data_IF_875925466861
#
_entry.id   IF_875925466861
#
_cell.length_a   1.000
_cell.length_b   1.000
_cell.length_c   1.000
_cell.angle_alpha   90.00
_cell.angle_beta   90.00
_cell.angle_gamma   90.00
#
_symmetry.space_group_name_H-M   'P 1'
#
loop_
_entity.id
_entity.type
_entity.pdbx_description
1 polymer ?
#
# COMPACT_ATOMS: atom_id res chain seq x y z
N UNK A 1 11.06 -14.62 8.85
CA UNK A 1 11.13 -13.93 7.82
C UNK A 1 9.30 -13.29 7.78
N UNK A 2 9.16 -12.03 7.56
CA UNK A 2 7.95 -11.46 7.89
C UNK A 2 7.18 -12.25 6.80
N UNK A 3 5.39 -12.57 7.06
CA UNK A 3 4.63 -12.72 5.99
C UNK A 3 4.08 -11.26 5.28
N UNK A 4 4.83 -10.91 4.22
CA UNK A 4 4.20 -9.63 3.45
C UNK A 4 2.72 -9.87 3.02
N UNK A 5 2.09 -11.12 2.44
CA UNK A 5 0.76 -11.38 2.51
C UNK A 5 -0.01 -11.28 3.42
N UNK A 6 0.53 -11.75 4.76
CA UNK A 6 0.13 -11.78 5.84
C UNK A 6 -0.17 -10.23 6.42
N UNK A 7 0.53 -9.38 5.93
CA UNK A 7 0.84 -7.97 6.58
C UNK A 7 0.00 -7.30 5.35
N UNK A 8 -0.38 -7.08 4.29
CA UNK A 8 -0.86 -6.94 3.43
C UNK A 8 -2.21 -6.75 3.73
N UNK A 9 -2.71 -7.95 4.07
CA UNK A 9 -4.03 -8.55 4.28
C UNK A 9 -4.61 -8.07 5.55
N UNK A 10 -3.42 -7.99 6.94
CA UNK A 10 -4.02 -7.42 7.46
C UNK A 10 -4.18 -5.64 7.59
N UNK A 11 -3.71 -5.30 6.92
CA UNK A 11 -3.94 -3.58 6.54
C UNK A 11 -5.36 -3.47 5.66
N UNK A 12 -5.64 -4.24 4.56
CA UNK A 12 -6.55 -4.42 3.75
C UNK A 12 -8.30 -4.72 4.92
N UNK A 13 -7.27 -5.61 5.96
CA UNK A 13 -9.08 -5.94 6.99
C UNK A 13 -9.14 -4.71 7.86
N UNK A 14 -8.45 -3.92 8.08
CA UNK A 14 -7.79 -3.13 9.44
C UNK A 14 -8.19 -3.82 10.59
N UNK A 15 -7.28 -5.13 10.51
CA UNK A 15 -7.42 -5.98 11.83
C UNK A 15 -5.88 -4.62 12.53
N UNK A 16 -6.45 -4.05 13.70
CA UNK A 16 -5.47 -3.28 14.58
C UNK A 16 -4.36 -4.18 15.07
N UNK A 17 -4.87 -4.92 16.02
CA UNK A 17 -4.18 -6.45 16.34
C UNK A 17 -3.08 -7.15 15.41
N UNK A 18 -3.59 -7.45 14.03
CA UNK A 18 -2.59 -8.15 13.20
C UNK A 18 -1.50 -6.93 12.68
N UNK A 19 -1.99 -6.14 12.62
CA UNK A 19 -0.89 -4.89 11.90
C UNK A 19 0.26 -4.48 13.21
N UNK A 20 -0.20 -4.28 14.02
CA UNK A 20 0.72 -4.19 15.21
C UNK A 20 1.46 -5.31 15.40
N UNK A 21 1.35 -6.28 14.74
CA UNK A 21 1.99 -7.77 15.24
C UNK A 21 2.87 -7.34 14.49
N UNK A 22 3.24 -7.10 13.35
CA UNK A 22 4.11 -7.52 12.61
C UNK A 22 4.93 -5.81 12.97
N UNK A 23 5.32 -5.40 13.68
CA UNK A 23 5.55 -3.76 13.68
C UNK A 23 6.83 -3.78 14.94
N UNK A 24 7.87 -3.40 14.50
CA UNK A 24 9.07 -3.02 15.76
C UNK A 24 8.36 -1.48 16.85
N UNK A 25 8.33 -1.89 17.61
CA UNK A 25 7.60 -0.77 18.91
C UNK A 25 8.06 0.53 18.16
N UNK A 26 8.89 1.01 17.73
CA UNK A 26 10.11 1.83 17.36
C UNK A 26 9.97 2.23 16.08
N UNK A 27 8.95 1.60 15.15
CA UNK A 27 9.05 1.77 13.87
C UNK A 27 8.65 2.82 13.30
N UNK A 28 8.64 3.44 12.29
CA UNK A 28 8.56 4.77 11.59
C UNK A 28 7.81 4.46 10.07
N UNK A 29 6.61 5.09 9.90
CA UNK A 29 5.97 5.08 8.70
C UNK A 29 5.89 6.48 8.23
N UNK A 30 6.44 6.42 6.77
CA UNK A 30 6.07 7.28 6.35
C UNK A 30 5.11 7.50 4.75
N UNK A 31 4.37 8.70 4.87
CA UNK A 31 3.33 8.47 3.38
C UNK A 31 3.33 9.65 2.81
N UNK A 32 4.34 9.58 2.05
CA UNK A 32 5.32 10.74 1.35
C UNK A 32 4.31 11.70 0.81
N UNK A 33 3.60 10.99 -0.33
CA UNK A 33 2.58 11.66 -1.11
C UNK A 33 1.88 12.82 -0.20
N UNK A 34 2.10 12.66 0.62
CA UNK A 34 0.81 13.37 1.62
C UNK A 34 1.44 14.22 2.81
N UNK A 35 2.69 14.12 2.69
CA UNK A 35 4.11 14.10 3.93
C UNK A 35 3.92 14.24 5.67
N UNK A 36 3.19 12.62 5.73
CA UNK A 36 2.94 12.30 6.75
C UNK A 36 3.90 11.28 7.46
N UNK A 37 4.54 11.74 9.17
CA UNK A 37 5.55 10.80 9.27
C UNK A 37 4.17 10.05 10.67
N UNK A 38 4.51 8.59 10.72
CA UNK A 38 3.43 8.24 11.97
C UNK A 38 4.65 7.42 12.91
N UNK A 39 4.08 7.40 13.80
CA UNK A 39 4.32 6.12 15.11
C UNK A 39 3.60 5.13 15.03
N UNK A 40 3.62 3.91 15.08
CA UNK A 40 3.17 2.29 14.70
C UNK A 40 1.34 2.69 14.97
N UNK A 41 1.26 3.08 16.30
CA UNK A 41 0.10 3.72 16.92
C UNK A 41 -0.83 4.48 16.00
N UNK A 42 -0.27 5.55 15.70
CA UNK A 42 -0.66 6.73 14.90
C UNK A 42 -1.32 6.53 13.17
N UNK A 43 -0.05 4.82 12.63
CA UNK A 43 -0.41 4.73 11.44
C UNK A 43 -2.11 3.32 11.88
N UNK A 44 -1.87 2.91 13.00
CA UNK A 44 -3.15 1.75 12.97
C UNK A 44 -4.44 2.48 13.02
N UNK A 45 -4.27 3.74 13.30
CA UNK A 45 -5.43 4.97 13.73
C UNK A 45 -5.65 5.70 11.98
N UNK A 46 -4.84 5.58 11.36
CA UNK A 46 -5.11 6.12 10.25
C UNK A 46 -5.58 5.24 9.06
N UNK A 47 -4.93 3.93 9.50
CA UNK A 47 -5.43 2.98 8.60
C UNK A 47 -6.48 2.42 9.00
N UNK A 48 -6.88 2.43 10.26
CA UNK A 48 -8.11 1.38 10.53
C UNK A 48 -9.54 2.48 10.93
N UNK A 49 -9.23 3.72 10.98
CA UNK A 49 -10.28 4.47 10.63
C UNK A 49 -10.66 5.31 9.58
N UNK A 50 -9.96 4.77 8.11
CA UNK A 50 -10.25 5.08 7.27
C UNK A 50 -11.71 4.64 6.52
N UNK A 51 -12.68 4.83 6.18
CA UNK A 51 -14.13 4.58 5.94
C UNK A 51 -14.32 3.97 5.22
N UNK A 52 -15.11 2.60 5.22
CA UNK A 52 -15.26 1.49 4.10
C UNK A 52 -14.78 0.57 4.11
N UNK A 53 -15.28 -0.35 3.74
CA UNK A 53 -14.45 -2.19 3.59
C UNK A 53 -13.28 -1.97 2.14
N UNK A 54 -12.53 -2.61 2.44
CA UNK A 54 -11.45 -3.10 1.06
C UNK A 54 -10.83 -4.29 1.17
N UNK A 55 -10.66 -3.93 -0.09
CA UNK A 55 -9.55 -4.98 -0.55
C UNK A 55 -8.53 -4.62 -1.52
N UNK A 56 -7.79 -5.69 -2.31
CA UNK A 56 -6.71 -5.58 -2.52
C UNK A 56 -5.91 -6.84 -3.47
N UNK A 57 -4.89 -6.43 -4.33
CA UNK A 57 -4.19 -7.42 -5.11
C UNK A 57 -3.12 -7.28 -4.75
N UNK A 58 -2.03 -8.06 -4.09
CA UNK A 58 0.14 -7.56 -4.60
C UNK A 58 -0.04 -8.03 -5.87
N UNK A 59 0.77 -6.65 -6.37
CA UNK A 59 1.00 -7.20 -8.04
C UNK A 59 2.83 -7.37 -8.35
N UNK A 60 3.22 -6.98 -7.27
CA UNK A 60 4.64 -7.13 -7.41
C UNK A 60 5.36 -7.24 -5.76
N UNK A 61 6.20 -7.94 -5.61
CA UNK A 61 7.26 -8.16 -4.67
C UNK A 61 8.62 -8.14 -5.12
N UNK A 62 9.73 -7.49 -4.90
CA UNK A 62 11.10 -7.58 -4.80
C UNK A 62 11.71 -7.51 -3.33
N UNK A 63 12.55 -8.75 -3.00
CA UNK A 63 13.27 -8.16 -1.92
C UNK A 63 14.56 -8.32 -2.38
N UNK A 64 15.51 -7.16 -1.69
CA UNK A 64 16.88 -7.12 -1.57
C UNK A 64 17.23 -6.87 -0.22
N UNK A 65 17.87 -8.14 0.40
CA UNK A 65 18.26 -8.30 1.88
C UNK A 65 17.44 -8.39 3.15
N UNK A 66 17.11 -7.01 3.49
CA UNK A 66 16.25 -6.53 4.78
C UNK A 66 14.72 -5.80 4.38
N UNK A 67 14.99 -5.49 3.01
CA UNK A 67 14.58 -4.59 2.39
C UNK A 67 13.04 -5.28 1.37
N UNK A 68 11.86 -4.92 1.59
CA UNK A 68 10.71 -5.60 0.48
C UNK A 68 10.45 -4.72 -0.34
N UNK A 69 10.13 -4.47 -1.51
CA UNK A 69 9.55 -3.28 -2.24
C UNK A 69 7.74 -4.07 -2.74
N UNK A 70 7.20 -3.54 -2.39
CA UNK A 70 5.79 -4.44 -2.62
C UNK A 70 5.17 -3.23 -3.37
N UNK A 71 4.30 -4.05 -4.66
CA UNK A 71 3.10 -3.29 -4.76
C UNK A 71 1.64 -3.42 -5.45
N UNK A 72 0.84 -2.88 -4.51
CA UNK A 72 -0.50 -3.49 -3.96
C UNK A 72 -1.14 -2.57 -5.42
N UNK A 73 -2.55 -2.76 -5.30
CA UNK A 73 -3.78 -2.36 -5.77
C UNK A 73 -4.41 -2.23 -4.80
N UNK A 74 -5.33 -1.36 -3.96
CA UNK A 74 -5.91 -1.37 -3.59
C UNK A 74 -7.54 -0.70 -3.67
N UNK A 75 -8.67 -1.00 -3.72
CA UNK A 75 -9.85 -0.45 -3.54
C UNK A 75 -10.75 -1.10 -3.09
N UNK A 76 -12.07 0.17 -2.28
CA UNK A 76 -13.30 -0.48 -1.57
C UNK A 76 -13.92 -1.53 -2.53
N UNK A 77 -14.59 -2.32 -1.81
CA UNK A 77 -15.12 -3.66 -2.04
C UNK A 77 -16.47 -3.62 -3.19
N UNK A 78 -16.77 -2.07 -3.05
CA UNK A 78 -17.87 -1.58 -4.19
C UNK A 78 -17.17 -1.24 -5.52
N UNK A 79 -15.85 -1.33 -5.39
CA UNK A 79 -15.04 -0.85 -6.67
C UNK A 79 -15.37 0.74 -7.26
N UNK A 80 -15.40 1.04 -6.22
CA UNK A 80 -15.70 3.09 -6.62
C UNK A 80 -15.06 3.68 -6.43
N UNK A 81 -13.52 3.47 -6.09
CA UNK A 81 -12.31 3.85 -6.83
C UNK A 81 -11.47 2.69 -6.81
N UNK A 82 -9.91 2.74 -7.37
CA UNK A 82 -8.93 2.45 -7.20
C UNK A 82 -7.70 3.40 -6.74
N UNK A 83 -6.95 2.32 -6.27
CA UNK A 83 -5.16 3.34 -6.03
C UNK A 83 -4.54 2.15 -6.14
N UNK A 84 -3.21 2.75 -5.91
CA UNK A 84 -1.79 2.04 -6.43
C UNK A 84 -0.94 2.50 -5.02
N UNK A 85 -0.15 1.28 -4.03
CA UNK A 85 0.49 2.03 -3.25
C UNK A 85 1.71 1.04 -3.70
N UNK A 86 2.84 2.12 -3.61
CA UNK A 86 4.53 1.31 -3.73
C UNK A 86 4.79 1.57 -1.79
N UNK A 87 4.99 -0.15 -1.44
CA UNK A 87 5.31 -0.09 -0.03
C UNK A 87 6.96 -0.40 -0.06
N UNK A 88 8.03 0.55 0.74
CA UNK A 88 9.57 0.28 0.88
C UNK A 88 9.06 -0.50 2.38
N UNK A 89 9.48 -1.77 2.69
CA UNK A 89 9.25 -2.72 3.58
C UNK A 89 10.96 -3.07 4.28
N UNK A 90 11.21 -2.06 5.46
CA UNK A 90 12.39 -2.51 6.31
C UNK A 90 12.09 -3.51 7.49
N UNK A 91 12.78 -4.74 7.36
CA UNK A 91 12.57 -4.97 8.69
C UNK A 91 13.91 -5.74 9.48
N UNK A 92 13.71 -6.03 10.41
CA UNK A 92 14.99 -5.82 11.62
C UNK A 92 14.10 -7.13 12.82
N UNK A 93 14.72 -8.07 12.99
CA UNK A 93 14.42 -9.07 13.74
C UNK A 93 12.63 -9.22 13.40
N UNK A 94 12.48 -9.88 12.28
CA UNK A 94 11.29 -10.52 12.02
C UNK A 94 10.28 -9.51 11.65
N UNK A 95 10.37 -8.07 12.62
CA UNK A 95 9.70 -7.12 12.63
C UNK A 95 10.18 -6.17 11.96
N UNK A 96 8.58 -4.78 10.76
CA UNK A 96 8.75 -4.20 10.49
C UNK A 96 9.21 -3.34 11.34
N UNK A 97 11.02 -2.56 11.08
CA UNK A 97 11.49 -1.45 11.61
C UNK A 97 11.24 0.02 10.87
N UNK A 98 10.75 0.28 9.59
CA UNK A 98 10.32 1.12 8.72
C UNK A 98 9.46 1.23 7.98
N UNK A 99 8.59 1.81 7.11
CA UNK A 99 7.67 1.70 6.11
C UNK A 99 7.73 3.00 5.74
N UNK A 100 7.86 3.10 4.01
CA UNK A 100 7.59 4.04 3.44
C UNK A 100 6.63 3.77 2.06
N UNK A 101 5.79 4.43 2.15
CA UNK A 101 4.38 4.31 1.29
C UNK A 101 4.37 5.55 0.43
N UNK A 102 3.89 4.97 -0.70
CA UNK A 102 3.70 5.96 -1.89
C UNK A 102 2.25 5.83 -2.37
N UNK A 103 1.34 6.74 -2.53
CA UNK A 103 0.07 6.25 -3.37
C UNK A 103 -0.20 7.11 -4.35
N UNK A 104 -0.96 6.78 -5.01
CA UNK A 104 -1.01 7.13 -5.99
C UNK A 104 -2.84 6.65 -6.79
N UNK A 105 -3.62 8.18 -6.84
CA UNK A 105 -5.01 7.19 -7.46
C UNK A 105 -4.73 6.82 -8.55
N UNK A 106 -5.98 5.82 -9.14
CA UNK A 106 -5.64 4.74 -10.18
C UNK A 106 -6.45 6.06 -11.58
N UNK A 107 -6.52 6.38 -12.82
CA UNK A 107 -7.15 7.16 -13.37
C UNK A 107 -7.00 7.20 -15.39
N UNK A 108 -7.14 7.77 -15.68
CA UNK A 108 -7.42 8.31 -16.98
C UNK A 108 -6.20 8.71 -17.52
N UNK A 109 -5.36 8.40 -18.66
CA UNK A 109 -4.11 9.30 -19.09
C UNK A 109 -4.90 10.74 -19.50
N UNK A 110 -4.26 11.71 -19.18
CA UNK A 110 -4.40 13.11 -19.57
C UNK A 110 -4.77 13.32 -21.19
N UNK A 111 -5.74 14.32 -21.39
CA UNK A 111 -6.58 14.26 -22.50
C UNK A 111 -5.87 14.89 -23.54
N UNK A 112 -4.63 15.44 -23.50
CA UNK A 112 -3.56 15.57 -23.96
C UNK A 112 -3.04 14.54 -24.92
N UNK A 113 -2.34 13.46 -24.32
CA UNK A 113 -2.29 12.22 -24.48
C UNK A 113 -3.24 11.00 -25.48
N UNK A 114 -4.34 11.05 -24.82
CA UNK A 114 -5.41 10.47 -26.00
C UNK A 114 -5.67 11.06 -27.31
N UNK A 115 -5.99 12.55 -27.19
CA UNK A 115 -5.92 13.10 -28.76
C UNK A 115 -4.89 12.60 -29.21
N UNK A 116 -3.52 12.53 -28.53
CA UNK A 116 -2.46 12.09 -29.40
C UNK A 116 -2.60 10.49 -30.31
N UNK A 117 -3.42 9.59 -29.43
CA UNK A 117 -3.34 8.27 -29.29
C UNK A 117 -1.92 7.48 -29.39
N UNK A 118 -1.25 8.00 -28.49
CA UNK A 118 -0.36 7.20 -27.99
C UNK A 118 -0.39 6.37 -26.63
N UNK A 119 0.31 5.09 -27.07
CA UNK A 119 0.04 3.86 -25.55
C UNK A 119 -1.39 3.31 -25.63
N UNK A 120 -1.58 2.41 -24.95
CA UNK A 120 -2.60 1.05 -25.11
C UNK A 120 -2.32 1.04 -23.10
N UNK A 121 -3.64 0.30 -23.16
CA UNK A 121 -4.05 -0.48 -21.75
C UNK A 121 -2.82 -1.31 -21.50
N UNK A 122 -2.69 -1.15 -20.62
CA UNK A 122 -1.38 -2.30 -19.88
C UNK A 122 -2.28 -3.81 -19.98
N UNK A 123 -3.25 -3.16 -19.45
CA UNK A 123 -4.52 -4.94 -19.64
C UNK A 123 -5.74 -4.21 -19.93
N UNK A 124 -6.51 -5.03 -20.73
CA UNK A 124 -7.25 -5.03 -21.06
C UNK A 124 -9.16 -4.72 -20.44
N UNK A 125 -8.23 -5.32 -19.33
CA UNK A 125 -9.59 -5.57 -18.06
C UNK A 125 -9.34 -3.87 -17.46
N UNK A 126 -8.72 -3.24 -17.46
CA UNK A 126 -8.61 -1.67 -17.07
C UNK A 126 -8.97 -1.10 -17.72
N UNK A 127 -10.47 -0.69 -17.12
CA UNK A 127 -11.24 -0.21 -18.19
C UNK A 127 -11.70 1.25 -17.15
#
# INVERSE_FOLDING_TARGET
MINIDGFIKAILRQDRTDIRSCFADDAVINWHCTNECFTVDEYIIANCEYPGKWDGEIEAVHQAEDLFVVVTKVYPEDHSASFHCVSFIRCRNEKISSLDEYWADDGEPPTWRREMKIGKPISEERK
#
